data_IF_527060764040
#
_entry.id   IF_527060764040
#
_cell.length_a   1.000
_cell.length_b   1.000
_cell.length_c   1.000
_cell.angle_alpha   90.00
_cell.angle_beta   90.00
_cell.angle_gamma   90.00
#
_symmetry.space_group_name_H-M   'P 1'
#
loop_
_entity.id
_entity.type
_entity.pdbx_description
1 polymer ?
#
# COMPACT_ATOMS: atom_id res chain seq x y z
N UNK A 1 9.55 -23.90 21.58
CA UNK A 1 9.43 -22.74 20.95
C UNK A 1 7.96 -21.86 20.72
N UNK A 2 7.88 -20.82 21.71
CA UNK A 2 6.52 -19.82 21.04
C UNK A 2 7.04 -19.55 19.83
N UNK A 3 6.49 -19.59 18.87
CA UNK A 3 6.95 -18.95 17.82
C UNK A 3 6.89 -17.34 17.81
N UNK A 4 7.56 -16.26 18.32
CA UNK A 4 7.17 -14.54 18.05
C UNK A 4 6.60 -14.24 16.60
N UNK A 5 5.09 -13.77 17.06
CA UNK A 5 4.93 -13.36 15.74
C UNK A 5 5.53 -11.90 16.00
N UNK A 6 5.51 -11.92 14.38
CA UNK A 6 6.44 -10.23 13.67
C UNK A 6 5.16 -9.54 13.31
N UNK A 7 5.19 -8.10 13.30
CA UNK A 7 4.40 -7.59 12.10
C UNK A 7 4.74 -6.41 11.87
N UNK A 8 4.46 -5.81 10.41
CA UNK A 8 5.02 -4.60 9.51
C UNK A 8 3.67 -3.68 9.10
N UNK A 9 4.12 -3.04 8.40
CA UNK A 9 2.98 -2.29 7.81
C UNK A 9 3.71 -1.89 6.50
N UNK A 10 2.42 -2.07 6.11
CA UNK A 10 3.06 -2.03 4.07
C UNK A 10 2.04 -1.40 3.68
N UNK A 11 2.16 -0.20 3.08
CA UNK A 11 1.62 0.84 2.08
C UNK A 11 2.48 0.17 0.43
N UNK A 12 0.96 0.26 -0.55
CA UNK A 12 1.08 0.08 -2.17
C UNK A 12 0.76 1.09 -2.39
N UNK A 13 1.82 1.90 -3.54
CA UNK A 13 1.50 3.10 -4.20
C UNK A 13 1.71 2.73 -5.90
N UNK A 14 1.44 2.77 -6.48
CA UNK A 14 1.41 3.14 -8.33
C UNK A 14 2.93 3.39 -8.61
N UNK A 15 3.52 4.56 -7.99
CA UNK A 15 4.49 5.05 -8.07
C UNK A 15 5.10 5.29 -6.64
N UNK A 16 6.77 5.67 -6.98
CA UNK A 16 7.09 6.65 -5.30
C UNK A 16 7.40 7.73 -5.60
N UNK A 17 7.37 8.18 -7.20
CA UNK A 17 7.55 9.66 -7.03
C UNK A 17 6.15 10.81 -6.72
N UNK A 18 5.26 10.18 -6.56
CA UNK A 18 4.22 10.91 -6.40
C UNK A 18 3.79 11.16 -5.08
N UNK A 19 4.21 11.73 -3.36
CA UNK A 19 3.78 11.70 -2.54
C UNK A 19 2.54 12.46 -2.00
N UNK A 20 2.56 13.63 -2.88
CA UNK A 20 1.43 14.96 -3.11
C UNK A 20 -0.10 13.89 -2.82
N UNK A 21 -0.34 13.18 -2.92
CA UNK A 21 -1.54 12.10 -2.35
C UNK A 21 -1.85 12.01 -0.75
N UNK A 22 -0.18 11.59 -0.21
CA UNK A 22 0.51 11.22 1.24
C UNK A 22 -0.12 12.19 1.96
N UNK A 23 0.55 13.74 1.33
CA UNK A 23 0.52 14.30 2.18
C UNK A 23 -0.76 15.25 2.77
N UNK A 24 -1.65 15.13 2.23
CA UNK A 24 -2.67 15.63 2.36
C UNK A 24 -4.06 14.33 2.74
N UNK A 25 -3.20 13.34 3.49
CA UNK A 25 -3.72 12.70 4.55
C UNK A 25 -3.53 12.57 6.29
N UNK A 26 -2.23 13.91 6.15
CA UNK A 26 -2.38 14.52 7.21
C UNK A 26 -2.82 15.71 7.76
N UNK A 27 -2.60 15.99 9.23
CA UNK A 27 -3.28 17.24 9.62
C UNK A 27 -2.05 18.78 9.11
N UNK A 28 -2.52 19.37 7.97
CA UNK A 28 -1.91 20.58 7.59
C UNK A 28 -1.34 20.06 6.49
N UNK A 29 -1.49 19.16 5.81
CA UNK A 29 -1.16 18.55 4.93
C UNK A 29 0.37 18.19 4.92
N UNK A 30 1.21 18.89 4.17
CA UNK A 30 2.60 18.59 3.73
C UNK A 30 3.63 18.59 5.20
N UNK A 31 2.73 20.19 6.13
CA UNK A 31 3.78 20.30 7.37
C UNK A 31 3.49 19.39 8.06
N UNK A 32 2.09 18.82 8.28
CA UNK A 32 1.81 17.08 9.37
C UNK A 32 2.76 16.28 8.80
N UNK A 33 2.63 15.80 7.44
CA UNK A 33 3.55 14.85 7.22
C UNK A 33 4.88 15.09 7.58
N UNK A 34 5.98 16.39 7.32
CA UNK A 34 6.78 16.79 7.97
C UNK A 34 7.23 16.20 9.40
N UNK A 35 6.14 17.34 10.35
CA UNK A 35 6.08 16.90 11.66
C UNK A 35 6.04 15.50 11.85
N UNK A 36 4.99 14.78 11.09
CA UNK A 36 4.94 13.08 11.66
C UNK A 36 6.49 12.27 11.40
N UNK A 37 7.08 12.77 10.21
CA UNK A 37 7.92 12.12 9.57
C UNK A 37 9.78 12.39 10.94
N UNK A 38 9.73 13.79 11.01
CA UNK A 38 10.36 14.28 12.23
C UNK A 38 10.20 13.54 13.62
N UNK A 39 9.26 13.08 13.87
CA UNK A 39 8.95 12.46 15.40
C UNK A 39 8.74 11.13 14.80
N UNK A 40 8.07 10.16 14.21
CA UNK A 40 8.17 9.02 14.21
C UNK A 40 9.08 8.29 12.88
N UNK A 41 10.14 9.04 12.32
CA UNK A 41 10.86 8.36 11.46
C UNK A 41 12.14 8.08 13.02
N UNK A 42 12.25 8.73 14.30
CA UNK A 42 13.40 8.53 15.00
C UNK A 42 13.11 6.87 15.79
N UNK A 43 11.60 6.51 15.59
CA UNK A 43 11.26 5.20 16.65
C UNK A 43 11.84 4.44 15.48
N UNK A 44 12.08 3.22 16.55
CA UNK A 44 12.30 1.85 16.21
C UNK A 44 11.82 1.38 15.30
N UNK A 45 10.64 1.03 15.72
CA UNK A 45 9.16 0.48 15.10
C UNK A 45 8.81 1.42 13.49
N UNK A 46 9.40 2.58 12.85
CA UNK A 46 9.14 2.90 11.67
C UNK A 46 10.34 2.49 11.04
N UNK A 47 11.10 1.43 11.58
CA UNK A 47 12.03 0.54 10.85
C UNK A 47 11.19 -0.79 10.19
N UNK A 48 9.57 -0.66 10.57
CA UNK A 48 9.13 -1.95 9.50
C UNK A 48 8.00 -1.20 9.54
N UNK A 49 7.63 0.11 9.04
CA UNK A 49 6.71 0.43 7.85
C UNK A 49 7.03 0.46 6.59
N UNK A 50 6.92 0.21 5.33
CA UNK A 50 7.49 0.03 4.35
C UNK A 50 6.11 1.14 3.53
N UNK A 51 7.24 1.24 2.25
CA UNK A 51 6.02 1.55 1.37
C UNK A 51 6.82 0.69 0.02
N UNK A 52 5.80 0.24 -0.88
CA UNK A 52 6.32 -0.53 -1.89
C UNK A 52 5.21 0.51 -3.42
N UNK A 53 6.29 0.36 -4.22
CA UNK A 53 5.85 1.05 -5.55
C UNK A 53 6.27 0.39 -6.71
N UNK A 54 5.90 0.65 -7.83
CA UNK A 54 6.24 0.50 -9.01
C UNK A 54 7.52 1.48 -9.85
N UNK A 55 8.32 0.92 -10.42
CA UNK A 55 8.95 2.31 -11.49
C UNK A 55 9.31 1.24 -12.60
N UNK A 56 9.84 2.24 -13.59
CA UNK A 56 9.58 1.61 -15.09
C UNK A 56 11.64 1.70 -14.94
N UNK A 57 11.73 0.58 -15.20
CA UNK A 57 13.42 0.47 -15.77
C UNK A 57 13.77 1.42 -16.89
N UNK A 58 14.93 2.08 -16.70
CA UNK A 58 15.65 3.09 -17.69
C UNK A 58 15.08 2.82 -19.02
N UNK A 59 14.95 3.36 -19.82
CA UNK A 59 13.76 2.71 -21.09
C UNK A 59 12.40 2.77 -21.33
N UNK A 60 12.18 1.85 -20.45
CA UNK A 60 10.61 1.71 -20.20
C UNK A 60 10.33 0.59 -20.80
N UNK A 61 11.36 -0.35 -20.49
CA UNK A 61 11.25 -2.08 -21.14
C UNK A 61 10.93 -3.15 -19.72
N UNK A 62 10.37 -2.35 -19.07
CA UNK A 62 10.20 -3.70 -17.53
C UNK A 62 9.89 -2.75 -16.29
N UNK A 63 9.10 -3.07 -15.78
CA UNK A 63 8.06 -2.58 -14.13
C UNK A 63 9.11 -3.36 -13.29
N UNK A 64 9.72 -2.61 -12.61
CA UNK A 64 10.25 -3.15 -11.27
C UNK A 64 9.57 -2.64 -10.49
N UNK A 65 9.55 -3.20 -8.77
CA UNK A 65 9.41 -3.31 -7.38
C UNK A 65 10.12 -2.39 -6.98
N UNK A 66 9.95 -1.01 -6.05
CA UNK A 66 11.15 -0.51 -5.20
C UNK A 66 9.97 -0.75 -4.12
N UNK A 67 11.04 -1.02 -3.50
CA UNK A 67 10.43 -1.02 -1.24
C UNK A 67 11.38 0.54 -0.58
N UNK A 68 10.91 0.80 -0.14
CA UNK A 68 11.52 1.96 0.80
C UNK A 68 10.76 2.15 2.34
N UNK A 69 11.34 2.39 3.24
CA UNK A 69 10.98 2.95 4.73
C UNK A 69 9.76 4.08 4.13
N UNK A 70 8.82 4.18 4.81
CA UNK A 70 7.17 4.63 4.49
C UNK A 70 8.08 6.34 4.86
N UNK A 71 8.85 6.58 5.78
CA UNK A 71 9.30 8.03 5.65
C UNK A 71 10.67 8.27 4.99
N UNK A 72 11.14 7.87 4.79
CA UNK A 72 12.21 8.09 4.10
C UNK A 72 12.22 7.73 2.29
N UNK A 73 10.90 8.29 1.90
CA UNK A 73 10.52 8.01 0.66
C UNK A 73 11.81 8.51 -0.28
N UNK A 74 12.35 9.51 0.16
CA UNK A 74 13.42 11.16 -0.50
C UNK A 74 14.38 10.30 -0.35
N UNK A 75 15.06 9.32 0.48
CA UNK A 75 16.38 8.60 0.04
C UNK A 75 16.28 8.27 -1.43
N UNK A 76 17.69 7.78 -1.74
CA UNK A 76 17.97 6.81 -2.56
C UNK A 76 18.24 5.84 -2.53
N UNK A 77 18.71 5.42 -1.37
CA UNK A 77 19.20 4.39 -1.20
C UNK A 77 18.04 3.16 -0.92
N UNK A 78 18.35 2.07 -1.64
CA UNK A 78 17.89 0.73 -2.18
C UNK A 78 17.83 -0.12 -0.75
N UNK A 79 16.79 -0.36 -0.46
CA UNK A 79 16.87 -1.47 0.40
C UNK A 79 17.64 -2.52 0.25
N UNK A 80 18.15 -3.34 0.92
CA UNK A 80 19.13 -4.41 0.51
C UNK A 80 17.93 -5.74 1.01
N UNK A 81 17.83 -6.45 -0.16
CA UNK A 81 16.56 -7.65 -0.21
C UNK A 81 16.74 -8.26 1.33
N UNK A 82 18.07 -8.47 1.66
CA UNK A 82 18.09 -9.18 2.94
C UNK A 82 17.65 -8.35 4.15
N UNK A 83 18.05 -7.08 4.14
CA UNK A 83 17.06 -6.04 5.21
C UNK A 83 15.51 -6.04 5.55
N UNK A 84 14.73 -6.36 3.89
CA UNK A 84 13.61 -6.39 4.44
C UNK A 84 12.80 -7.04 4.78
N UNK A 85 12.23 -7.12 5.29
CA UNK A 85 11.03 -8.07 6.32
C UNK A 85 12.15 -8.64 7.43
N UNK A 86 13.38 -8.00 7.61
CA UNK A 86 14.31 -9.19 9.20
C UNK A 86 13.78 -7.86 10.09
N UNK A 87 13.19 -9.12 11.35
CA UNK A 87 13.22 -8.28 12.49
C UNK A 87 11.87 -8.06 11.99
N UNK A 88 10.74 -7.19 13.24
CA UNK A 88 9.18 -6.54 13.21
C UNK A 88 8.74 -6.07 14.24
N UNK A 89 7.96 -5.44 14.32
CA UNK A 89 6.93 -5.29 15.50
C UNK A 89 6.45 -6.14 16.42
N UNK A 90 6.44 -6.01 17.63
CA UNK A 90 5.74 -6.76 18.71
C UNK A 90 4.27 -6.15 18.48
N UNK A 91 2.93 -6.94 18.97
CA UNK A 91 1.75 -6.24 18.83
C UNK A 91 1.58 -4.81 19.49
N UNK A 92 2.59 -5.12 20.66
CA UNK A 92 2.41 -3.55 21.65
C UNK A 92 2.91 -2.76 20.86
N UNK A 93 4.39 -2.89 20.06
CA UNK A 93 4.90 -2.37 19.38
C UNK A 93 4.34 -1.13 17.97
N UNK A 94 3.53 -2.35 17.74
CA UNK A 94 2.52 -2.00 16.79
C UNK A 94 1.04 -1.25 17.00
N UNK A 95 0.89 -1.80 18.16
CA UNK A 95 -0.72 -0.53 18.66
C UNK A 95 0.57 0.64 18.79
N UNK A 96 1.14 0.88 19.77
CA UNK A 96 1.82 1.69 20.08
C UNK A 96 2.02 3.07 18.76
N UNK A 97 2.86 2.32 17.67
CA UNK A 97 3.20 2.87 16.85
C UNK A 97 2.03 3.41 15.77
N UNK A 98 0.79 2.50 15.73
CA UNK A 98 -0.26 3.08 15.06
C UNK A 98 -1.01 4.23 15.59
N UNK A 99 -1.07 3.80 17.02
CA UNK A 99 -1.98 4.95 17.47
C UNK A 99 -0.77 6.73 17.29
N UNK A 100 0.33 6.87 17.77
CA UNK A 100 1.22 7.63 17.14
C UNK A 100 1.37 8.40 15.83
N UNK A 101 0.92 7.46 14.84
CA UNK A 101 0.90 7.41 13.12
C UNK A 101 -0.74 8.14 13.15
N UNK A 102 -1.55 7.76 13.58
CA UNK A 102 -2.69 7.80 13.50
C UNK A 102 -3.18 9.37 14.09
N UNK A 103 -2.42 9.78 15.01
CA UNK A 103 -2.83 11.10 15.81
C UNK A 103 -2.25 12.26 14.69
N UNK A 104 -1.50 11.94 13.77
CA UNK A 104 -0.75 13.31 13.01
C UNK A 104 -1.94 13.20 11.38
N UNK A 105 -2.73 12.04 11.43
CA UNK A 105 -3.35 11.95 10.17
C UNK A 105 -5.09 12.46 10.71
N UNK A 106 -5.54 13.08 9.10
CA UNK A 106 -6.90 13.87 9.40
C UNK A 106 -7.84 13.11 10.26
N UNK A 107 -8.44 13.63 10.85
CA UNK A 107 -9.73 12.47 11.69
C UNK A 107 -11.29 13.51 11.04
N UNK A 108 -10.92 14.28 10.06
CA UNK A 108 -12.39 14.38 9.94
C UNK A 108 -12.77 13.46 8.56
N UNK A 109 -13.12 12.39 9.14
CA UNK A 109 -14.74 11.57 8.82
C UNK A 109 -15.33 11.10 10.22
N UNK A 110 -15.70 12.64 10.40
CA UNK A 110 -16.90 12.43 11.04
C UNK A 110 -18.35 12.23 10.46
N UNK A 111 -18.91 11.99 10.56
CA UNK A 111 -20.34 11.53 10.21
C UNK A 111 -20.94 12.54 8.89
N UNK A 112 -20.66 11.81 7.34
CA UNK A 112 -22.11 12.09 6.96
C UNK A 112 -21.83 10.35 5.77
N UNK A 113 -22.60 9.89 6.22
CA UNK A 113 -23.10 9.18 5.12
C UNK A 113 -23.91 9.25 3.69
N UNK A 114 -23.04 10.46 2.99
CA UNK A 114 -23.44 10.72 1.66
C UNK A 114 -22.44 10.91 0.46
N UNK A 115 -23.14 10.23 -0.26
CA UNK A 115 -22.42 9.32 -1.60
C UNK A 115 -21.06 10.51 -2.08
N UNK A 116 -19.99 10.19 -1.81
CA UNK A 116 -18.71 11.51 -2.48
C UNK A 116 -17.10 10.20 -2.31
N UNK A 117 -17.12 9.38 -3.45
CA UNK A 117 -15.52 9.27 -3.89
C UNK A 117 -14.39 9.65 -2.59
N UNK A 118 -14.09 9.29 -1.27
CA UNK A 118 -12.67 9.40 -0.53
C UNK A 118 -12.11 7.89 -0.98
N UNK A 119 -11.07 8.10 -0.99
CA UNK A 119 -9.75 7.18 -1.11
C UNK A 119 -10.14 5.84 0.06
N UNK A 120 -10.47 4.98 -0.43
CA UNK A 120 -10.82 3.94 0.55
C UNK A 120 -9.46 3.44 0.58
N UNK A 121 -9.02 3.23 1.90
CA UNK A 121 -7.86 2.50 2.28
C UNK A 121 -8.73 0.90 2.19
N UNK A 122 -7.58 0.10 1.95
CA UNK A 122 -7.76 -1.11 1.22
C UNK A 122 -8.17 -1.90 2.55
N UNK A 123 -8.37 -1.83 3.68
CA UNK A 123 -8.56 -1.91 4.84
C UNK A 123 -9.60 -3.18 5.36
N UNK A 124 -9.99 -3.47 4.54
CA UNK A 124 -11.50 -4.83 4.03
C UNK A 124 -11.33 -5.78 3.02
N UNK A 125 -11.29 -7.00 3.48
CA UNK A 125 -11.09 -8.37 2.64
C UNK A 125 -9.94 -8.78 1.71
N UNK A 126 -8.79 -9.46 1.45
CA UNK A 126 -8.43 -9.58 0.44
C UNK A 126 -8.22 -9.67 -0.70
N UNK A 127 -8.16 -8.37 -1.39
CA UNK A 127 -8.47 -8.15 -2.79
C UNK A 127 -7.08 -8.52 -3.44
N UNK A 128 -7.12 -9.50 -4.22
CA UNK A 128 -6.25 -9.61 -4.74
C UNK A 128 -6.77 -8.87 -6.38
N UNK A 129 -5.22 -7.92 -6.90
CA UNK A 129 -5.76 -7.14 -8.63
C UNK A 129 -4.47 -7.48 -9.51
N UNK A 130 -5.25 -7.66 -10.48
CA UNK A 130 -4.50 -7.53 -11.59
C UNK A 130 -4.05 -6.38 -12.03
N UNK A 131 -3.18 -6.04 -12.00
CA UNK A 131 -2.72 -4.99 -13.23
C UNK A 131 -2.58 -5.00 -14.93
N UNK A 132 -3.76 -5.00 -15.53
CA UNK A 132 -3.35 -4.75 -17.18
C UNK A 132 -3.17 -3.40 -17.58
N UNK A 133 -2.16 -3.86 -18.54
CA UNK A 133 -1.40 -3.08 -19.45
C UNK A 133 -1.72 -2.97 -21.07
N UNK A 134 -2.62 -2.05 -22.03
CA UNK A 134 -2.62 -2.17 -23.36
C UNK A 134 -1.30 -1.90 -24.33
N UNK A 135 -1.29 -2.22 -25.59
CA UNK A 135 -0.06 -1.49 -26.33
C UNK A 135 0.20 -0.26 -26.36
N UNK A 136 -1.05 0.82 -25.65
CA UNK A 136 -0.45 2.07 -25.54
C UNK A 136 -0.49 2.81 -24.08
N UNK A 137 0.16 1.78 -23.30
CA UNK A 137 0.64 1.60 -21.77
C UNK A 137 -0.61 2.39 -20.64
N UNK A 138 -1.67 2.37 -21.77
CA UNK A 138 -2.71 2.62 -20.77
C UNK A 138 -2.82 1.68 -19.24
N UNK A 139 -2.95 1.94 -18.25
CA UNK A 139 -3.20 0.86 -16.90
C UNK A 139 -4.58 0.85 -16.43
N UNK A 140 -4.94 -0.22 -16.52
CA UNK A 140 -6.62 -1.01 -15.66
C UNK A 140 -6.05 -1.59 -14.64
N UNK A 141 -6.79 -1.02 -13.39
CA UNK A 141 -6.67 -2.11 -12.63
C UNK A 141 -7.73 -2.84 -12.30
N UNK A 142 -8.04 -4.53 -12.40
CA UNK A 142 -9.24 -5.06 -12.43
C UNK A 142 -9.02 -5.68 -10.33
N UNK A 143 -10.11 -6.33 -10.27
CA UNK A 143 -9.67 -6.80 -8.90
C UNK A 143 -10.15 -8.44 -9.63
N UNK A 144 -9.52 -9.20 -9.15
CA UNK A 144 -9.11 -10.68 -9.45
C UNK A 144 -11.17 -11.04 -9.30
N UNK A 145 -11.66 -10.95 -8.44
CA UNK A 145 -13.02 -11.22 -8.01
C UNK A 145 -14.08 -10.53 -9.25
N UNK A 146 -13.57 -9.74 -10.24
CA UNK A 146 -13.90 -9.79 -11.73
C UNK A 146 -13.76 -10.65 -12.40
N UNK A 147 -12.83 -11.70 -12.74
CA UNK A 147 -12.31 -12.12 -13.39
C UNK A 147 -13.23 -13.76 -12.99
N UNK A 148 -12.88 -13.82 -11.75
CA UNK A 148 -14.04 -15.16 -11.58
C UNK A 148 -15.53 -15.01 -11.51
N UNK A 149 -15.96 -13.62 -11.59
CA UNK A 149 -17.62 -13.53 -12.15
C UNK A 149 -17.28 -14.13 -14.03
N UNK A 150 -16.40 -13.71 -13.92
CA UNK A 150 -16.96 -14.01 -15.33
C UNK A 150 -16.33 -15.34 -15.78
N UNK A 151 -15.50 -15.93 -15.32
CA UNK A 151 -15.08 -17.55 -15.51
C UNK A 151 -16.04 -18.18 -15.03
N UNK A 152 -17.36 -17.74 -14.29
CA UNK A 152 -17.88 -18.61 -13.51
C UNK A 152 -19.42 -18.63 -14.99
N UNK A 153 -19.19 -17.66 -15.44
CA UNK A 153 -20.39 -17.59 -16.45
C UNK A 153 -20.51 -18.50 -17.65
N UNK A 154 -18.51 -18.63 -18.05
CA UNK A 154 -18.67 -19.79 -19.16
C UNK A 154 -18.59 -21.11 -19.28
N UNK A 155 -19.63 -21.69 -17.79
CA UNK A 155 -20.10 -23.09 -17.91
C UNK A 155 -21.10 -23.09 -18.27
N UNK A 156 -21.67 -22.75 -19.47
CA UNK A 156 -22.90 -23.75 -20.06
C UNK A 156 -22.32 -24.80 -20.53
N UNK A 157 -22.96 -25.74 -20.20
CA UNK A 157 -22.90 -27.08 -20.44
C UNK A 157 -22.23 -27.70 -21.57
N UNK A 158 -21.74 -28.32 -21.94
CA UNK A 158 -21.55 -29.23 -23.26
C UNK A 158 -22.41 -30.48 -22.61
N UNK A 159 -23.56 -30.00 -23.33
CA UNK A 159 -24.14 -31.98 -23.29
C UNK A 159 -23.28 -32.30 -24.74
N UNK A 160 -23.19 -33.55 -24.21
CA UNK A 160 -23.09 -34.52 -25.25
C UNK A 160 -23.97 -35.34 -26.12
N UNK A 161 -24.43 -35.14 -27.34
CA UNK A 161 -25.30 -35.37 -28.23
C UNK A 161 -25.98 -36.67 -27.73
N UNK A 162 -27.15 -36.81 -27.71
CA UNK A 162 -28.17 -38.05 -28.12
C UNK A 162 -28.67 -37.92 -29.68
#
# INVERSE_FOLDING_TARGET
>A
MVQKVIFFIIEFKRTLSDFTSEYKKYNKGEEGFKEAKDLLASLDESKYHYIIGGEYKEGGEGLTLKIKRYFNVDCVTELNPDEIFEGGMTVNELNQYTKWFTEFKNHNHSSDDSDGSGSAGSGGLSHSFVLAVDENKKTTIIPVNYYVKFSLRNKKAFKPGG
#
